data_IF_529860918510
#
_entry.id   IF_529860918510
#
_cell.length_a   1.000
_cell.length_b   1.000
_cell.length_c   1.000
_cell.angle_alpha   90.00
_cell.angle_beta   90.00
_cell.angle_gamma   90.00
#
_symmetry.space_group_name_H-M   'P 1'
#
loop_
_entity.id
_entity.type
_entity.pdbx_description
1 polymer ?
#
# COMPACT_ATOMS: atom_id res chain seq x y z
N UNK A 1 19.04 21.49 -1.91
CA UNK A 1 20.77 22.25 -3.26
C UNK A 1 21.67 23.22 -2.42
N UNK A 2 21.26 24.13 -2.16
CA UNK A 2 22.51 25.24 -1.39
C UNK A 2 22.86 24.72 -0.11
N UNK A 3 22.20 24.32 0.49
CA UNK A 3 22.67 23.81 1.90
C UNK A 3 23.51 22.41 1.85
N UNK A 4 23.52 21.47 0.56
CA UNK A 4 24.17 20.43 0.31
C UNK A 4 25.70 20.90 -0.39
N UNK A 5 25.54 21.99 -1.38
CA UNK A 5 26.83 22.35 -1.74
C UNK A 5 27.73 23.21 -0.04
N UNK A 6 27.09 23.79 0.57
CA UNK A 6 27.58 24.26 1.77
C UNK A 6 28.68 23.05 2.22
N UNK A 7 27.64 21.91 2.68
CA UNK A 7 28.03 20.55 3.51
C UNK A 7 29.73 20.48 2.73
N UNK A 8 29.48 20.09 1.55
CA UNK A 8 30.24 19.53 0.59
C UNK A 8 32.06 20.79 1.14
N UNK A 9 31.43 21.85 0.65
CA UNK A 9 32.34 22.79 1.00
C UNK A 9 32.92 22.68 2.47
N UNK A 10 32.45 22.14 3.27
CA UNK A 10 33.00 22.37 4.80
C UNK A 10 32.91 20.93 5.25
N UNK A 11 33.45 20.05 4.45
CA UNK A 11 34.32 18.62 4.41
C UNK A 11 33.02 17.13 5.26
N UNK A 12 34.06 16.36 4.80
CA UNK A 12 33.15 15.26 4.72
C UNK A 12 32.22 14.90 6.23
N UNK A 13 33.17 15.26 7.41
CA UNK A 13 32.14 15.37 8.63
C UNK A 13 31.04 16.12 8.72
N UNK A 14 30.83 17.26 7.96
CA UNK A 14 30.01 18.18 8.22
C UNK A 14 28.88 17.52 7.06
N UNK A 15 29.02 16.70 6.12
CA UNK A 15 28.17 15.91 5.22
C UNK A 15 27.62 15.24 6.12
N UNK A 16 28.47 14.25 6.67
CA UNK A 16 28.17 13.14 7.99
C UNK A 16 26.93 13.49 8.38
N UNK A 17 27.63 14.20 9.52
CA UNK A 17 26.96 15.11 10.58
C UNK A 17 25.03 15.36 10.10
N UNK A 18 25.23 16.28 9.00
CA UNK A 18 24.12 16.75 8.96
C UNK A 18 23.42 15.39 7.86
N UNK A 19 23.70 14.74 7.50
CA UNK A 19 22.81 13.19 6.63
C UNK A 19 21.81 12.96 6.75
N UNK A 20 21.26 12.59 8.47
CA UNK A 20 20.08 12.42 9.37
C UNK A 20 19.07 13.91 8.73
N UNK A 21 19.17 15.08 8.89
CA UNK A 21 18.23 16.53 8.83
C UNK A 21 18.14 16.42 6.51
N UNK A 22 19.29 15.63 6.18
CA UNK A 22 19.00 15.86 4.47
C UNK A 22 18.49 14.44 3.96
N UNK A 23 18.27 13.05 4.87
CA UNK A 23 17.46 12.69 4.43
C UNK A 23 15.82 12.84 4.67
N UNK A 24 15.71 13.33 5.89
CA UNK A 24 14.27 13.92 5.68
C UNK A 24 13.65 14.49 4.72
N UNK A 25 15.01 15.61 4.41
CA UNK A 25 14.55 16.36 4.04
C UNK A 25 14.17 16.21 2.26
N UNK A 26 15.37 14.69 2.22
CA UNK A 26 15.27 13.76 0.45
C UNK A 26 13.38 12.84 0.88
N UNK A 27 13.09 12.81 1.88
CA UNK A 27 11.77 11.95 2.19
C UNK A 27 10.90 12.91 2.01
N UNK A 28 10.72 13.87 2.83
CA UNK A 28 9.60 15.10 2.57
C UNK A 28 9.81 15.59 1.19
N UNK A 29 10.37 15.99 -0.13
CA UNK A 29 10.20 15.99 -1.02
C UNK A 29 10.24 14.84 -1.62
N UNK A 30 10.45 13.32 -1.64
CA UNK A 30 9.73 12.35 -2.60
C UNK A 30 8.07 12.31 -2.20
N UNK A 31 8.10 12.63 -1.26
CA UNK A 31 6.56 12.58 -0.01
C UNK A 31 5.42 13.42 -1.21
N UNK A 32 5.91 14.78 -1.09
CA UNK A 32 5.46 16.10 -2.32
C UNK A 32 5.17 15.92 -3.70
N UNK A 33 5.90 15.43 -3.76
CA UNK A 33 5.67 14.69 -5.60
C UNK A 33 4.47 13.84 -5.56
N UNK A 34 3.82 13.40 -5.23
CA UNK A 34 2.63 12.24 -5.46
C UNK A 34 2.87 10.71 -5.29
N UNK A 35 1.91 10.15 -5.28
CA UNK A 35 1.98 8.54 -5.45
C UNK A 35 3.36 7.99 -6.37
N UNK A 36 3.53 8.07 -7.73
CA UNK A 36 4.55 7.81 -8.42
C UNK A 36 5.62 7.28 -7.42
N UNK A 37 6.22 9.24 -7.38
CA UNK A 37 7.63 9.40 -6.55
C UNK A 37 7.73 8.31 -5.22
N UNK A 38 6.56 8.28 -4.38
CA UNK A 38 6.56 7.58 -3.44
C UNK A 38 7.00 6.20 -3.44
N UNK A 39 6.49 5.49 -4.64
CA UNK A 39 6.42 4.03 -5.28
C UNK A 39 7.78 3.67 -5.51
N UNK A 40 8.91 5.41 -6.04
CA UNK A 40 10.73 5.35 -6.19
C UNK A 40 11.57 4.93 -5.41
N UNK A 41 10.48 6.21 -4.22
CA UNK A 41 11.37 6.35 -2.93
C UNK A 41 11.00 4.67 -2.38
N UNK A 42 10.15 4.09 -1.69
CA UNK A 42 9.98 2.69 -1.44
C UNK A 42 11.11 1.91 -2.28
N UNK A 43 11.13 1.64 -3.88
CA UNK A 43 11.84 1.03 -4.33
C UNK A 43 13.61 1.00 -3.96
N UNK A 44 13.73 2.26 -3.63
CA UNK A 44 15.10 2.45 -3.11
C UNK A 44 15.25 2.15 -1.76
N UNK A 45 14.01 2.22 -0.51
CA UNK A 45 14.34 2.12 0.83
C UNK A 45 14.78 0.52 1.20
N UNK A 46 14.30 -0.20 0.08
CA UNK A 46 14.79 -1.49 0.31
C UNK A 46 15.82 -1.92 -0.51
N UNK A 47 16.99 -1.64 -0.83
CA UNK A 47 18.02 -1.48 -1.78
C UNK A 47 18.82 -1.01 -1.05
N UNK A 48 19.96 -1.58 0.10
CA UNK A 48 20.56 -1.21 1.04
C UNK A 48 22.02 -0.85 0.30
N UNK A 49 22.51 -1.27 -0.66
CA UNK A 49 23.80 -0.89 -1.40
C UNK A 49 23.38 0.16 -2.02
N UNK A 50 22.10 1.43 -2.51
CA UNK A 50 22.11 2.37 -3.23
C UNK A 50 22.21 3.88 -2.19
N UNK A 51 22.04 3.65 -0.89
CA UNK A 51 21.85 5.18 -0.20
C UNK A 51 22.85 4.73 1.22
N UNK A 52 23.59 5.66 1.87
CA UNK A 52 23.65 5.56 3.57
C UNK A 52 22.94 5.23 4.40
N UNK A 53 22.98 4.71 5.36
CA UNK A 53 22.19 4.15 6.26
C UNK A 53 21.17 5.16 6.97
N UNK A 54 21.57 6.46 6.92
CA UNK A 54 20.76 7.43 7.63
C UNK A 54 19.76 7.86 6.68
N UNK A 55 19.61 7.91 4.74
CA UNK A 55 18.84 7.88 3.91
C UNK A 55 18.31 6.67 4.11
N UNK A 56 18.63 5.69 3.71
CA UNK A 56 17.61 4.53 3.78
C UNK A 56 16.62 4.43 4.96
N UNK A 57 16.96 4.34 6.39
CA UNK A 57 16.00 4.59 7.58
C UNK A 57 15.05 5.46 7.16
N UNK A 58 15.62 7.45 6.84
CA UNK A 58 14.46 8.21 6.32
C UNK A 58 13.52 7.55 4.87
N UNK A 59 13.90 7.05 4.21
CA UNK A 59 13.07 6.38 3.09
C UNK A 59 12.24 5.59 3.57
N UNK A 60 12.65 4.47 4.50
CA UNK A 60 11.85 3.61 5.19
C UNK A 60 10.43 3.69 5.69
N UNK A 61 10.23 5.39 5.89
CA UNK A 61 8.99 6.18 5.95
C UNK A 61 8.33 6.01 5.61
N UNK A 62 8.61 6.04 3.77
CA UNK A 62 8.03 5.79 2.70
C UNK A 62 7.01 4.58 2.51
N UNK A 63 7.11 3.78 3.12
CA UNK A 63 6.72 2.73 2.93
C UNK A 63 5.52 2.20 3.64
N UNK A 64 4.55 1.39 2.20
CA UNK A 64 3.43 1.11 3.04
C UNK A 64 3.09 0.71 4.64
N UNK A 65 3.26 1.05 5.41
CA UNK A 65 2.77 1.22 6.86
C UNK A 65 1.10 1.50 7.15
N UNK A 66 0.21 1.05 6.03
CA UNK A 66 -1.24 2.05 5.96
C UNK A 66 -1.89 1.37 6.71
N UNK A 67 -2.18 1.86 7.58
CA UNK A 67 -3.54 1.29 9.13
C UNK A 67 -5.25 1.16 7.59
N UNK A 68 -5.74 -0.19 8.08
CA UNK A 68 -6.69 -0.31 7.34
C UNK A 68 -7.62 0.56 7.26
N UNK A 69 -9.05 1.09 5.84
CA UNK A 69 -9.60 1.73 6.48
C UNK A 69 -11.01 0.95 6.60
N UNK A 70 -11.87 1.86 7.39
CA UNK A 70 -13.15 0.86 7.64
C UNK A 70 -13.47 -0.40 7.23
N UNK A 71 -13.90 -1.26 7.91
CA UNK A 71 -14.01 -2.50 7.44
C UNK A 71 -16.17 -2.26 6.61
N UNK A 72 -16.61 -1.68 7.07
CA UNK A 72 -18.06 -0.99 6.97
C UNK A 72 -17.83 -0.49 5.35
N UNK A 73 -17.02 0.55 5.55
CA UNK A 73 -16.69 1.30 3.81
C UNK A 73 -16.11 0.41 2.80
N UNK A 74 -15.76 -0.49 3.26
CA UNK A 74 -15.11 -1.68 2.36
C UNK A 74 -16.23 -2.30 1.75
N UNK A 75 -16.76 -3.04 3.08
CA UNK A 75 -18.16 -3.87 2.92
C UNK A 75 -19.45 -3.25 1.78
N UNK A 76 -19.59 -2.12 2.25
CA UNK A 76 -20.23 -0.58 1.33
C UNK A 76 -20.20 -0.86 -0.39
N UNK A 77 -17.98 -0.66 -0.37
CA UNK A 77 -17.47 -0.64 -1.63
C UNK A 77 -17.80 -1.43 -2.41
N UNK A 78 -17.92 -2.70 -1.94
CA UNK A 78 -17.79 -4.30 -2.36
C UNK A 78 -19.21 -4.56 -3.29
N UNK A 79 -20.39 -4.23 -2.25
CA UNK A 79 -21.50 -4.28 -2.87
C UNK A 79 -21.90 -3.11 -3.58
N UNK A 80 -20.90 -2.36 -3.65
CA UNK A 80 -21.60 -0.94 -4.82
C UNK A 80 -20.70 -1.64 -6.11
N UNK A 81 -19.28 -1.89 -6.19
CA UNK A 81 -18.86 -2.62 -7.09
C UNK A 81 -19.45 -4.13 -7.85
N UNK A 82 -20.76 -4.95 -7.18
CA UNK A 82 -21.06 -5.94 -7.48
C UNK A 82 -22.31 -5.38 -7.75
N UNK A 83 -22.99 -4.32 -8.30
CA UNK A 83 -23.66 -3.98 -8.89
C UNK A 83 -25.10 -4.24 -7.64
N UNK A 84 -24.91 -4.01 -6.26
CA UNK A 84 -25.65 -3.60 -5.08
C UNK A 84 -26.45 -4.97 -4.63
N UNK A 85 -25.10 -6.35 -5.05
CA UNK A 85 -25.63 -7.44 -4.23
C UNK A 85 -25.22 -7.44 -2.77
N UNK A 86 -25.99 -8.11 -1.91
CA UNK A 86 -25.35 -8.63 -0.86
C UNK A 86 -24.38 -9.32 -0.62
N UNK A 87 -23.68 -9.59 0.37
CA UNK A 87 -22.12 -10.05 0.35
C UNK A 87 -22.47 -11.57 0.92
N UNK A 88 -23.40 -11.62 1.29
CA UNK A 88 -23.94 -13.26 1.55
C UNK A 88 -24.37 -13.96 0.34
N UNK A 89 -24.27 -13.33 -0.44
CA UNK A 89 -24.68 -14.13 -2.18
C UNK A 89 -23.79 -14.90 -2.61
N UNK A 90 -22.69 -13.61 -2.57
CA UNK A 90 -21.53 -13.92 -3.03
C UNK A 90 -20.51 -15.07 -2.57
N UNK A 91 -20.60 -14.47 -1.64
CA UNK A 91 -19.44 -15.11 -0.32
C UNK A 91 -19.68 -16.01 0.63
N UNK A 92 -19.51 -17.15 0.89
CA UNK A 92 -19.23 -17.75 1.72
C UNK A 92 -19.72 -17.67 3.13
N UNK A 93 -18.71 -16.99 3.66
CA UNK A 93 -18.87 -16.04 4.79
C UNK A 93 -18.57 -14.48 4.56
N UNK A 94 -19.38 -13.39 5.07
CA UNK A 94 -18.93 -11.97 4.59
C UNK A 94 -17.90 -11.81 6.12
N UNK A 95 -18.08 -12.39 7.44
CA UNK A 95 -16.64 -12.09 8.16
C UNK A 95 -15.26 -12.17 7.81
N UNK A 96 -15.36 -12.66 6.61
CA UNK A 96 -13.89 -12.42 5.65
C UNK A 96 -13.65 -10.74 5.59
N UNK A 97 -14.48 -10.05 5.78
CA UNK A 97 -14.90 -8.58 5.68
C UNK A 97 -14.45 -8.05 6.74
N UNK A 98 -14.24 -8.55 8.12
CA UNK A 98 -14.35 -7.86 9.06
C UNK A 98 -12.80 -7.24 9.34
N UNK A 99 -11.52 -7.71 8.83
CA UNK A 99 -10.26 -7.53 8.91
C UNK A 99 -9.77 -7.67 8.07
N UNK A 100 -8.98 -7.06 7.34
CA UNK A 100 -8.31 -7.13 5.80
C UNK A 100 -6.83 -8.10 6.22
N UNK A 101 -6.50 -9.07 4.81
CA UNK A 101 -5.05 -9.69 5.38
C UNK A 101 -4.10 -8.93 5.08
N UNK A 102 -4.01 -7.70 4.33
CA UNK A 102 -2.80 -6.77 4.37
C UNK A 102 -4.00 -5.19 3.75
N UNK A 103 -3.01 -4.00 4.02
CA UNK A 103 -3.77 -2.92 3.53
C UNK A 103 -1.78 -2.16 3.00
N UNK A 104 -2.89 -1.41 2.15
CA UNK A 104 -1.51 -0.29 1.10
C UNK A 104 -1.99 1.20 1.08
N UNK A 105 -1.60 1.86 0.46
CA UNK A 105 -1.77 3.14 -0.15
C UNK A 105 -2.71 3.15 -1.02
N UNK A 106 -3.03 2.34 -2.01
CA UNK A 106 -4.55 2.46 -2.79
C UNK A 106 -5.14 1.37 -2.41
N UNK A 107 -5.59 0.33 -1.19
CA UNK A 107 -6.83 -0.22 -0.95
C UNK A 107 -5.92 -1.19 -0.06
N UNK A 108 -7.23 -1.96 0.48
CA UNK A 108 -6.72 -3.35 1.42
C UNK A 108 -7.18 -4.54 0.87
N UNK A 109 -6.53 -6.22 0.80
CA UNK A 109 -7.27 -6.90 0.53
C UNK A 109 -8.04 -8.00 2.07
N UNK A 110 -8.74 -8.27 1.38
CA UNK A 110 -9.39 -9.87 1.56
C UNK A 110 -9.46 -10.94 1.24
N UNK A 111 -9.08 -11.84 2.12
CA UNK A 111 -9.24 -13.03 2.01
C UNK A 111 -10.95 -14.00 2.29
N UNK A 112 -11.61 -14.14 0.99
CA UNK A 112 -12.97 -14.35 0.84
C UNK A 112 -13.12 -16.23 -0.21
N UNK A 113 -13.50 -16.30 0.34
CA UNK A 113 -14.13 -17.71 -0.77
C UNK A 113 -15.79 -17.40 -1.59
N UNK A 114 -15.50 -17.53 -2.40
CA UNK A 114 -17.03 -17.28 -3.41
C UNK A 114 -17.85 -18.39 -2.94
N UNK A 115 -19.43 -18.22 -3.35
CA UNK A 115 -20.44 -19.63 -3.71
C UNK A 115 -19.81 -19.76 -4.85
N UNK A 116 -20.46 -21.18 -5.27
CA UNK A 116 -20.36 -21.69 -6.00
C UNK A 116 -21.80 -21.63 -6.97
N UNK A 117 -22.60 -20.66 -6.26
CA UNK A 117 -23.60 -20.03 -6.55
C UNK A 117 -23.45 -18.78 -7.32
N UNK A 118 -22.38 -18.25 -6.71
CA UNK A 118 -22.14 -16.65 -7.20
C UNK A 118 -22.49 -16.43 -8.77
N UNK A 119 -22.73 -14.90 -8.82
CA UNK A 119 -23.14 -14.64 -10.17
C UNK A 119 -22.19 -14.49 -10.87
N UNK A 120 -21.64 -15.34 -12.10
CA UNK A 120 -20.83 -15.70 -13.16
C UNK A 120 -19.55 -15.81 -12.20
N UNK A 121 -19.82 -16.87 -11.63
CA UNK A 121 -19.06 -17.87 -11.42
C UNK A 121 -19.17 -19.27 -12.80
N UNK A 122 -18.28 -19.70 -13.03
CA UNK A 122 -18.08 -20.84 -14.23
C UNK A 122 -17.64 -22.26 -13.30
N UNK A 123 -18.97 -23.09 -13.11
CA UNK A 123 -18.87 -24.48 -12.18
C UNK A 123 -17.50 -25.07 -12.38
N UNK A 124 -16.64 -24.97 -13.93
CA UNK A 124 -15.43 -25.61 -14.19
C UNK A 124 -14.34 -24.67 -13.71
N UNK A 125 -14.65 -23.70 -13.30
CA UNK A 125 -13.74 -22.93 -12.52
C UNK A 125 -13.38 -22.59 -11.47
N UNK A 126 -14.76 -23.22 -10.41
CA UNK A 126 -15.18 -22.85 -9.40
C UNK A 126 -14.36 -24.72 -8.99
N UNK A 127 -14.34 -25.61 -9.49
CA UNK A 127 -13.69 -27.18 -9.34
C UNK A 127 -12.26 -26.61 -9.39
N UNK A 128 -11.72 -25.91 -9.85
CA UNK A 128 -10.10 -25.58 -10.59
C UNK A 128 -9.66 -24.93 -9.44
N UNK A 129 -10.02 -24.24 -8.66
CA UNK A 129 -9.72 -23.10 -7.59
C UNK A 129 -10.26 -23.06 -6.30
N UNK A 130 -11.46 -23.77 -6.16
CA UNK A 130 -12.13 -23.93 -5.39
C UNK A 130 -13.33 -22.71 -4.22
N UNK A 131 -13.14 -21.98 -4.92
CA UNK A 131 -13.81 -21.01 -5.19
C UNK A 131 -12.91 -19.62 -3.63
N UNK A 132 -11.54 -19.86 -3.43
CA UNK A 132 -10.87 -19.04 -2.76
C UNK A 132 -10.23 -17.86 -3.67
N UNK A 133 -10.57 -16.56 -2.63
CA UNK A 133 -10.28 -15.00 -3.62
C UNK A 133 -9.69 -14.29 -2.77
N UNK A 134 -8.82 -13.36 -3.50
CA UNK A 134 -7.96 -12.53 -2.97
C UNK A 134 -9.29 -10.85 -3.21
N UNK A 135 -9.57 -10.21 -2.65
CA UNK A 135 -11.03 -9.34 -2.52
C UNK A 135 -10.08 -7.71 -2.53
N UNK A 136 -9.53 -7.26 -3.40
CA UNK A 136 -8.66 -5.81 -3.31
C UNK A 136 -9.71 -4.40 -3.62
N UNK A 137 -10.12 -4.53 -2.05
CA UNK A 137 -11.02 -3.00 -2.13
C UNK A 137 -10.23 -1.54 -2.20
N UNK A 138 -10.44 -0.59 -3.17
CA UNK A 138 -9.38 0.08 -3.25
C UNK A 138 -10.13 1.48 -2.14
N UNK A 139 -9.00 2.04 -1.51
CA UNK A 139 -9.54 3.00 -0.80
C UNK A 139 -10.69 3.94 -1.18
N UNK A 140 -11.53 4.95 -0.53
CA UNK A 140 -12.22 5.60 -1.04
C UNK A 140 -11.31 6.99 -1.72
N UNK A 141 -11.97 7.54 -2.57
CA UNK A 141 -11.49 8.86 -2.59
C UNK A 141 -10.14 8.62 -3.44
N UNK A 142 -9.81 7.91 -4.36
CA UNK A 142 -8.20 7.88 -4.79
C UNK A 142 -8.30 8.04 -6.14
N UNK A 143 -9.03 8.85 -6.62
CA UNK A 143 -9.35 9.93 -7.66
C UNK A 143 -10.35 10.17 -7.58
#
# INVERSE_FOLDING_TARGET
LAGFLGDLASGAETVERNAPRRAAALRDLIASQGPAFVKVGQAVAIRPDLLPKAYLDALQELLDQVAPFSSEEARALVRAQLGGLDLEDVFEDVGAFDAPVAAASIGQVYKAKLRESAPGVDASEFETWGGDVAVKVQRPRIL
#
